data_IF_920842543307
#
_entry.id   IF_920842543307
#
_cell.length_a   1.000
_cell.length_b   1.000
_cell.length_c   1.000
_cell.angle_alpha   90.00
_cell.angle_beta   90.00
_cell.angle_gamma   90.00
#
_symmetry.space_group_name_H-M   'P 1'
#
loop_
_entity.id
_entity.type
_entity.pdbx_description
1 polymer ?
#
# COMPACT_ATOMS: atom_id res chain seq x y z
N UNK A 1 19.30 8.39 11.36
CA UNK A 1 18.71 9.15 12.09
C UNK A 1 16.92 8.91 12.40
N UNK A 2 16.60 7.80 11.75
CA UNK A 2 15.32 7.56 12.01
C UNK A 2 14.25 6.23 12.45
N UNK A 3 15.32 5.63 13.78
CA UNK A 3 14.84 4.65 14.90
C UNK A 3 13.85 5.17 15.77
N UNK A 4 13.71 6.63 15.77
CA UNK A 4 13.00 7.19 17.20
C UNK A 4 11.66 6.62 17.51
N UNK A 5 10.90 6.36 15.99
CA UNK A 5 9.67 6.13 15.71
C UNK A 5 9.58 4.46 16.34
N UNK A 6 10.30 3.47 16.44
CA UNK A 6 9.99 2.31 16.71
C UNK A 6 10.13 2.12 18.12
N UNK A 7 10.68 2.13 18.85
CA UNK A 7 10.94 2.54 20.41
C UNK A 7 9.76 3.14 21.34
N UNK A 8 9.22 4.10 20.34
CA UNK A 8 8.08 4.47 21.03
C UNK A 8 6.81 3.60 20.98
N UNK A 9 6.48 2.90 19.75
CA UNK A 9 5.37 2.51 19.06
C UNK A 9 5.68 0.59 20.03
N UNK A 10 6.36 0.22 19.94
CA UNK A 10 7.10 -1.19 20.90
C UNK A 10 7.19 -0.79 22.04
N UNK A 11 6.97 0.53 23.34
CA UNK A 11 7.59 0.06 24.38
C UNK A 11 6.44 1.42 25.37
N UNK A 12 5.62 2.54 24.49
CA UNK A 12 4.66 3.13 25.20
C UNK A 12 3.35 3.23 25.01
N UNK A 13 3.08 2.58 23.57
CA UNK A 13 1.84 2.59 22.98
C UNK A 13 1.41 1.37 23.39
N UNK A 14 0.08 1.92 24.19
CA UNK A 14 -1.15 0.64 24.73
C UNK A 14 -1.73 0.50 23.73
N UNK A 15 -2.05 -1.09 22.67
CA UNK A 15 -3.02 -1.00 21.48
C UNK A 15 -4.13 -1.56 21.97
N UNK A 16 -5.42 -1.11 21.57
CA UNK A 16 -6.75 -1.65 22.22
C UNK A 16 -6.82 -3.38 21.66
N UNK A 17 -6.14 -3.59 20.39
CA UNK A 17 -6.26 -4.92 19.65
C UNK A 17 -5.54 -6.01 20.94
N UNK A 18 -4.80 -5.44 21.89
CA UNK A 18 -3.58 -6.05 22.96
C UNK A 18 -4.23 -5.95 24.17
N UNK A 19 -5.38 -5.61 24.17
CA UNK A 19 -5.71 -5.17 26.10
C UNK A 19 -5.12 -4.36 26.65
N UNK A 20 -4.53 -3.23 25.66
CA UNK A 20 -4.41 -2.13 26.15
C UNK A 20 -2.55 -2.28 26.58
N UNK A 21 -1.73 -3.17 26.10
CA UNK A 21 -0.98 -3.77 26.16
C UNK A 21 0.33 -3.47 24.86
N UNK A 22 1.55 -3.16 25.71
CA UNK A 22 2.46 -2.95 24.31
C UNK A 22 2.97 -3.99 24.18
N UNK A 23 3.63 -3.76 22.25
CA UNK A 23 3.97 -5.09 21.83
C UNK A 23 5.02 -5.49 22.45
N UNK A 24 5.94 -5.21 22.66
CA UNK A 24 6.86 -5.64 23.56
C UNK A 24 6.80 -6.37 24.88
N UNK A 25 5.79 -6.34 25.76
CA UNK A 25 5.03 -7.27 26.18
C UNK A 25 4.17 -8.78 26.05
N UNK A 26 3.86 -8.34 24.69
CA UNK A 26 3.14 -9.66 24.25
C UNK A 26 3.32 -10.54 23.58
N UNK A 27 4.71 -9.94 22.14
CA UNK A 27 5.72 -10.77 21.09
C UNK A 27 7.07 -10.83 21.68
N UNK A 28 7.44 -11.96 21.75
CA UNK A 28 8.68 -12.65 21.70
C UNK A 28 8.97 -12.75 20.70
N UNK A 29 10.43 -12.87 20.62
CA UNK A 29 11.25 -13.28 19.47
C UNK A 29 10.87 -15.20 19.37
N UNK A 30 10.63 -15.39 18.03
CA UNK A 30 11.00 -16.83 17.40
C UNK A 30 12.06 -17.32 18.13
N UNK A 31 11.68 -19.06 18.47
CA UNK A 31 12.95 -19.57 18.65
C UNK A 31 13.38 -20.70 17.49
N UNK A 32 12.31 -20.06 16.35
CA UNK A 32 12.62 -21.04 15.20
C UNK A 32 13.82 -20.04 14.06
N UNK A 33 14.82 -21.21 13.63
CA UNK A 33 15.89 -20.17 13.02
C UNK A 33 14.86 -20.30 11.73
N UNK A 34 15.44 -18.84 11.61
CA UNK A 34 14.77 -18.40 9.88
C UNK A 34 16.17 -18.84 8.99
N UNK A 35 15.65 -19.48 8.03
CA UNK A 35 16.24 -19.68 7.22
C UNK A 35 16.56 -18.83 6.00
N UNK A 36 16.22 -17.71 6.17
CA UNK A 36 16.16 -16.55 4.73
C UNK A 36 14.80 -16.79 4.08
N UNK A 37 15.03 -15.81 3.17
CA UNK A 37 13.97 -15.74 1.89
C UNK A 37 14.83 -16.28 0.84
N UNK A 38 14.17 -17.30 0.32
CA UNK A 38 14.44 -17.15 -1.37
C UNK A 38 15.17 -15.84 -2.08
N UNK A 39 16.28 -15.48 -2.89
CA UNK A 39 15.89 -13.98 -3.67
C UNK A 39 15.05 -13.76 -4.12
N UNK A 40 14.24 -12.78 -3.74
CA UNK A 40 13.13 -12.28 -4.37
C UNK A 40 13.96 -11.45 -5.00
N UNK A 41 13.74 -12.00 -6.38
CA UNK A 41 14.10 -10.55 -7.76
C UNK A 41 11.81 -9.70 -7.50
N UNK A 42 11.97 -8.78 -7.66
CA UNK A 42 10.91 -7.92 -7.40
C UNK A 42 10.75 -7.25 -8.76
N UNK A 43 10.28 -7.83 -10.03
CA UNK A 43 10.58 -7.17 -11.31
C UNK A 43 9.44 -5.81 -10.96
N UNK A 44 10.32 -5.04 -11.69
CA UNK A 44 9.30 -3.44 -12.05
C UNK A 44 8.54 -3.83 -13.13
N UNK A 45 7.62 -4.58 -12.56
CA UNK A 45 6.28 -4.86 -13.54
C UNK A 45 5.49 -3.69 -14.08
N UNK A 46 6.13 -2.66 -13.06
CA UNK A 46 4.74 -1.03 -13.58
C UNK A 46 4.65 -0.61 -14.87
N UNK A 47 3.94 -0.61 -15.20
CA UNK A 47 3.36 -0.39 -17.05
C UNK A 47 2.53 1.16 -16.86
N UNK A 48 3.54 2.29 -17.08
CA UNK A 48 2.52 3.38 -17.01
C UNK A 48 1.74 3.73 -18.08
N UNK A 49 0.45 3.74 -18.06
CA UNK A 49 -0.31 3.92 -18.71
C UNK A 49 -1.78 4.94 -18.70
N UNK A 50 -1.53 5.76 -20.05
CA UNK A 50 -2.58 7.21 -19.68
C UNK A 50 -4.18 6.35 -19.69
N UNK A 51 -4.49 6.91 -18.64
CA UNK A 51 -5.85 6.92 -19.04
C UNK A 51 -6.78 7.80 -19.69
N UNK A 52 -7.67 7.16 -20.64
CA UNK A 52 -8.44 7.99 -21.39
C UNK A 52 -9.34 8.92 -20.76
N UNK A 53 -9.87 10.24 -21.07
CA UNK A 53 -10.84 10.87 -20.57
C UNK A 53 -12.01 10.87 -20.52
N UNK A 54 -12.23 9.25 -20.55
CA UNK A 54 -13.69 8.10 -20.36
C UNK A 54 -13.04 7.07 -19.40
N UNK A 55 -12.08 7.30 -18.50
CA UNK A 55 -11.50 6.31 -17.60
C UNK A 55 -11.28 5.19 -18.30
N UNK A 56 -10.83 4.58 -19.35
CA UNK A 56 -10.57 3.43 -19.85
C UNK A 56 -8.70 3.22 -19.97
N UNK A 57 -8.36 2.36 -19.88
CA UNK A 57 -6.95 1.50 -19.48
C UNK A 57 -7.02 0.67 -20.41
N UNK A 58 -5.56 0.82 -21.67
CA UNK A 58 -6.01 -0.41 -22.53
C UNK A 58 -4.48 -0.79 -22.36
N UNK A 59 -4.57 -2.02 -22.14
CA UNK A 59 -2.85 -3.30 -21.60
C UNK A 59 -2.88 -3.91 -23.10
N UNK A 60 -2.61 -3.21 -23.90
CA UNK A 60 -2.49 -4.07 -25.33
C UNK A 60 -3.75 -4.67 -26.12
N UNK A 61 -4.03 -5.65 -25.70
CA UNK A 61 -5.37 -6.34 -26.21
C UNK A 61 -7.01 -6.17 -25.19
N UNK A 62 -5.98 -5.87 -24.32
CA UNK A 62 -7.14 -5.82 -22.90
C UNK A 62 -7.66 -4.47 -22.34
N UNK A 63 -8.68 -4.82 -22.70
CA UNK A 63 -9.09 -2.96 -22.27
C UNK A 63 -10.23 -3.55 -20.97
N UNK A 64 -9.45 -2.55 -19.67
CA UNK A 64 -9.89 -2.14 -18.32
C UNK A 64 -11.24 -0.89 -18.30
N UNK A 65 -11.87 -1.25 -18.16
CA UNK A 65 -12.82 -0.09 -17.93
C UNK A 65 -12.64 0.12 -16.19
N UNK A 66 -12.79 1.30 -15.60
CA UNK A 66 -12.68 1.62 -14.12
C UNK A 66 -13.85 1.70 -13.69
N UNK A 67 -14.16 1.29 -12.64
CA UNK A 67 -15.84 1.22 -12.01
C UNK A 67 -16.49 2.12 -12.21
N UNK A 68 -15.50 3.91 -12.02
CA UNK A 68 -15.98 5.31 -12.49
C UNK A 68 -16.19 5.30 -13.57
N UNK A 69 -16.13 4.83 -14.67
CA UNK A 69 -16.15 4.59 -16.12
C UNK A 69 -17.22 4.05 -16.35
N UNK A 70 -17.80 2.99 -16.28
CA UNK A 70 -19.20 2.46 -16.21
C UNK A 70 -20.41 3.67 -16.26
N UNK A 71 -21.14 4.17 -17.34
CA UNK A 71 -21.75 4.69 -16.98
C UNK A 71 -22.89 4.81 -16.07
N UNK A 72 -22.31 4.93 -14.84
CA UNK A 72 -23.10 5.57 -13.92
C UNK A 72 -24.51 6.16 -14.00
N UNK A 73 -25.56 6.26 -13.33
CA UNK A 73 -26.79 6.83 -13.68
C UNK A 73 -26.40 8.34 -12.51
N UNK A 74 -26.79 9.37 -13.53
CA UNK A 74 -26.65 10.55 -13.11
C UNK A 74 -26.79 11.02 -12.00
N UNK A 75 -25.97 10.72 -10.89
CA UNK A 75 -26.40 11.31 -9.65
C UNK A 75 -24.95 11.23 -9.00
N UNK A 76 -24.00 12.29 -8.24
CA UNK A 76 -23.41 12.25 -7.20
C UNK A 76 -21.86 12.53 -8.02
N UNK A 77 -21.70 13.86 -7.74
CA UNK A 77 -20.01 14.32 -7.99
C UNK A 77 -19.36 14.26 -7.19
N UNK A 78 -18.02 13.70 -7.12
CA UNK A 78 -17.06 13.81 -6.41
C UNK A 78 -15.72 14.24 -7.18
N UNK A 79 -14.97 14.97 -6.59
CA UNK A 79 -13.91 16.01 -7.36
C UNK A 79 -12.34 14.87 -7.61
N UNK A 80 -11.55 15.60 -8.45
CA UNK A 80 -10.25 14.55 -8.27
C UNK A 80 -9.54 14.42 -7.38
N UNK A 81 -9.09 13.79 -6.61
CA UNK A 81 -8.27 13.05 -6.04
C UNK A 81 -7.23 12.66 -6.77
N UNK A 82 -5.50 13.66 -7.02
CA UNK A 82 -4.22 13.30 -7.40
C UNK A 82 -3.46 12.25 -6.36
N UNK A 83 -3.36 10.82 -6.46
CA UNK A 83 -2.50 10.35 -5.72
C UNK A 83 -1.20 10.24 -6.08
N UNK A 84 -0.78 11.13 -5.74
CA UNK A 84 1.50 11.23 -5.91
C UNK A 84 2.05 10.74 -5.65
N UNK A 85 2.58 9.93 -6.59
CA UNK A 85 3.93 9.44 -6.79
C UNK A 85 5.10 10.92 -6.99
N UNK A 86 5.90 11.30 -5.91
CA UNK A 86 7.11 11.62 -5.66
C UNK A 86 7.64 10.66 -4.80
N UNK A 87 9.13 10.74 -5.30
CA UNK A 87 10.38 10.18 -4.71
C UNK A 87 10.92 8.61 -5.14
N UNK A 88 11.40 8.49 -6.15
CA UNK A 88 12.26 7.53 -6.08
C UNK A 88 12.62 9.08 -7.46
N UNK A 89 13.87 9.31 -7.17
CA UNK A 89 15.24 10.28 -7.55
C UNK A 89 16.39 10.50 -7.48
N UNK A 90 17.64 10.77 -7.95
CA UNK A 90 18.48 10.12 -7.36
C UNK A 90 19.44 11.37 -6.77
#
# INVERSE_FOLDING_TARGET
MYSSGIEVFNNQRPHEALDMKCPAEVYQPSQRVYSGLPDVDYPLHDKTIVVTRRGRICLGRKKLTSARSSPAKPWASKKPTTFGSELYGL
#
